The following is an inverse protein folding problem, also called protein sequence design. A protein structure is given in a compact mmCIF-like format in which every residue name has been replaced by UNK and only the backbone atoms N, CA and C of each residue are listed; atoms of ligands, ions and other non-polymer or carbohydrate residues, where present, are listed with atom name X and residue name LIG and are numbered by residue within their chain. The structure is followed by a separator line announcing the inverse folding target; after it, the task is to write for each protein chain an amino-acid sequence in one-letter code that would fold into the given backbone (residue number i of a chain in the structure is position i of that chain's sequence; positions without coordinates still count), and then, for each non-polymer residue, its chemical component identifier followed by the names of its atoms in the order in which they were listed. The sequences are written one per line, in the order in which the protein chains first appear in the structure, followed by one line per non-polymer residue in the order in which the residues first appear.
data_IF_180230309954
#
_entry.id   IF_180230309954
#
_cell.length_a   1.000
_cell.length_b   1.000
_cell.length_c   1.000
_cell.angle_alpha   90.00
_cell.angle_beta   90.00
_cell.angle_gamma   90.00
#
_symmetry.space_group_name_H-M   'P 1'
#
loop_
_entity.id
_entity.type
_entity.pdbx_description
1 polymer ?
#
# COMPACT_ATOMS: atom_id res chain seq x y z
N UNK A 1 0.59 28.11 51.35
CA UNK A 1 -0.69 28.79 50.79
C UNK A 1 -0.37 27.78 49.33
N UNK A 2 -0.71 26.71 49.34
CA UNK A 2 -0.46 25.53 47.95
C UNK A 2 -2.24 26.11 46.95
N UNK A 3 -1.86 27.38 46.22
CA UNK A 3 -2.85 27.05 44.62
C UNK A 3 -2.28 26.31 44.20
N UNK A 4 -2.87 25.00 43.76
CA UNK A 4 -2.97 23.81 43.10
C UNK A 4 -3.78 24.32 41.87
N UNK A 5 -3.09 25.31 41.14
CA UNK A 5 -2.97 25.40 39.83
C UNK A 5 -2.81 24.29 38.99
N UNK A 6 -3.76 23.74 38.73
CA UNK A 6 -4.08 22.39 37.45
C UNK A 6 -3.55 22.48 36.70
N UNK A 7 -2.17 22.36 35.92
CA UNK A 7 -1.88 22.63 34.52
C UNK A 7 -2.78 22.58 33.89
N UNK A 8 -2.79 23.44 32.95
CA UNK A 8 -4.13 23.27 31.67
C UNK A 8 -3.46 22.14 30.60
N UNK A 9 -4.61 21.21 30.32
CA UNK A 9 -4.50 19.78 29.25
C UNK A 9 -3.17 20.58 28.12
N UNK A 10 -3.44 21.73 27.81
CA UNK A 10 -2.42 22.88 26.66
C UNK A 10 -1.15 22.74 27.13
N UNK A 11 -0.75 23.45 28.40
CA UNK A 11 0.07 23.56 28.93
C UNK A 11 0.88 22.31 29.67
N UNK A 12 0.30 21.34 29.64
CA UNK A 12 0.91 19.63 29.88
C UNK A 12 1.41 19.50 28.24
N UNK A 13 0.35 19.15 27.74
CA UNK A 13 0.96 19.05 26.03
C UNK A 13 2.21 19.78 25.90
N UNK A 14 2.34 21.03 25.89
CA UNK A 14 4.09 21.58 25.39
C UNK A 14 4.62 21.66 26.27
N UNK A 15 4.52 20.65 27.73
CA UNK A 15 5.99 20.36 28.90
C UNK A 15 6.44 18.79 28.26
N UNK A 16 5.07 18.34 27.70
CA UNK A 16 5.75 16.72 27.46
C UNK A 16 6.28 16.73 25.97
N UNK A 17 5.85 17.77 25.17
CA UNK A 17 6.74 18.07 23.72
C UNK A 17 8.36 18.69 23.64
N UNK A 18 8.49 18.83 24.63
CA UNK A 18 9.78 19.87 25.35
C UNK A 18 10.53 18.72 25.97
N UNK A 19 10.52 17.50 26.69
CA UNK A 19 11.30 16.27 27.13
C UNK A 19 11.72 15.68 25.88
N UNK A 20 13.02 15.55 26.03
CA UNK A 20 13.52 14.80 24.88
C UNK A 20 13.49 13.36 24.78
N UNK A 21 13.06 12.92 25.87
CA UNK A 21 12.47 10.91 25.48
C UNK A 21 11.12 10.85 25.55
N UNK A 22 10.38 12.20 25.09
CA UNK A 22 8.58 11.89 24.32
C UNK A 22 8.52 12.98 23.27
N UNK A 23 9.78 13.08 22.61
CA UNK A 23 9.75 13.68 20.89
C UNK A 23 9.29 12.85 19.99
N UNK A 24 9.87 11.21 20.37
CA UNK A 24 9.83 10.35 19.21
C UNK A 24 7.95 10.33 19.88
N UNK A 25 7.91 9.75 20.54
CA UNK A 25 6.23 9.46 21.28
C UNK A 25 5.27 10.57 20.75
N UNK A 26 5.66 11.73 21.06
CA UNK A 26 4.53 12.51 20.27
C UNK A 26 4.59 12.26 18.74
N UNK A 27 5.34 12.10 18.14
CA UNK A 27 5.61 12.12 17.00
C UNK A 27 4.65 10.71 16.58
N UNK A 28 4.89 9.84 17.12
CA UNK A 28 3.97 8.67 17.14
C UNK A 28 2.19 8.66 17.30
N UNK A 29 2.30 9.31 18.38
CA UNK A 29 0.71 10.18 18.55
C UNK A 29 0.46 10.62 17.36
N UNK A 30 0.72 11.85 17.49
CA UNK A 30 0.34 13.12 16.14
C UNK A 30 0.12 12.09 14.60
N UNK A 31 1.14 11.11 14.65
CA UNK A 31 1.12 10.11 13.39
C UNK A 31 0.27 9.22 13.03
N UNK A 32 -1.32 8.81 14.40
CA UNK A 32 -2.12 8.11 14.72
C UNK A 32 -3.26 9.04 13.65
N UNK A 33 -3.35 9.31 12.59
CA UNK A 33 -4.29 9.16 12.09
C UNK A 33 -5.12 8.63 11.14
N UNK A 34 -6.22 8.38 11.81
CA UNK A 34 -7.00 7.53 10.86
C UNK A 34 -6.78 7.51 9.38
N UNK A 35 -6.30 6.25 8.97
CA UNK A 35 -5.97 6.50 7.03
C UNK A 35 -7.00 5.84 6.88
N UNK A 36 -8.16 6.81 6.15
CA UNK A 36 -8.87 5.89 5.55
C UNK A 36 -8.60 5.42 4.21
N UNK A 37 -9.09 4.27 3.70
CA UNK A 37 -8.27 3.78 2.30
C UNK A 37 -10.07 3.40 1.50
N UNK A 38 -9.51 4.19 -0.11
CA UNK A 38 -10.53 4.46 -0.81
C UNK A 38 -10.05 3.38 -1.52
N UNK A 39 -11.36 2.60 -1.96
CA UNK A 39 -11.09 1.34 -3.24
C UNK A 39 -11.31 2.09 -4.48
N UNK A 40 -10.02 1.76 -5.56
CA UNK A 40 -9.97 2.26 -6.35
C UNK A 40 -10.15 1.08 -7.58
N UNK A 41 -9.21 0.00 -7.68
CA UNK A 41 -10.12 -0.94 -8.44
C UNK A 41 -9.46 -2.42 -7.68
N UNK A 42 -10.17 -3.27 -8.53
CA UNK A 42 -9.94 -5.13 -7.98
C UNK A 42 -9.74 -5.64 -9.29
N UNK A 43 -9.05 -6.35 -9.55
CA UNK A 43 -8.78 -7.14 -10.91
C UNK A 43 -7.71 -8.70 -10.51
N UNK A 44 -7.53 -9.46 -11.40
CA UNK A 44 -6.45 -10.36 -11.22
C UNK A 44 -5.00 -10.18 -11.76
N UNK A 45 -4.25 -10.83 -11.84
CA UNK A 45 -2.92 -10.11 -11.78
C UNK A 45 -2.48 -10.58 -13.09
N UNK A 46 -1.94 -9.78 -13.96
CA UNK A 46 -2.04 -9.91 -15.46
C UNK A 46 -0.73 -10.35 -15.76
N UNK A 47 -0.38 -11.58 -16.26
CA UNK A 47 0.84 -12.55 -17.24
C UNK A 47 1.23 -13.12 -15.72
N UNK A 48 0.84 -12.87 -14.70
CA UNK A 48 1.11 -14.13 -13.68
C UNK A 48 1.84 -15.47 -13.91
N UNK A 49 1.37 -16.30 -15.42
CA UNK A 49 1.82 -17.10 -15.45
C UNK A 49 3.09 -17.16 -16.07
N UNK A 50 3.69 -16.17 -16.50
CA UNK A 50 4.84 -15.64 -17.68
C UNK A 50 5.78 -15.24 -16.16
N UNK A 51 6.22 -14.81 -15.54
CA UNK A 51 6.70 -14.21 -14.45
C UNK A 51 6.42 -15.18 -13.32
N UNK A 52 6.82 -15.23 -11.69
CA UNK A 52 7.38 -16.07 -11.28
C UNK A 52 6.05 -16.50 -9.70
N UNK A 53 5.05 -15.92 -10.50
CA UNK A 53 3.70 -15.85 -9.55
C UNK A 53 3.70 -17.50 -9.17
N UNK A 54 3.18 -18.27 -10.04
CA UNK A 54 3.45 -19.83 -9.56
C UNK A 54 4.26 -20.83 -8.97
N UNK A 55 5.39 -20.42 -8.90
CA UNK A 55 6.08 -20.55 -8.11
C UNK A 55 6.30 -20.11 -6.50
N UNK A 56 6.01 -18.70 -6.50
CA UNK A 56 5.79 -17.85 -5.42
C UNK A 56 4.16 -18.44 -4.76
N UNK A 57 3.02 -19.22 -5.35
CA UNK A 57 1.75 -19.23 -4.94
C UNK A 57 1.91 -19.65 -3.33
N UNK A 58 2.65 -20.96 -3.35
CA UNK A 58 2.20 -21.51 -1.78
C UNK A 58 3.01 -20.13 -0.57
N UNK A 59 3.57 -19.01 -1.19
CA UNK A 59 4.21 -17.81 -0.23
C UNK A 59 3.24 -17.06 0.12
N UNK A 60 2.30 -16.56 -0.86
CA UNK A 60 1.18 -15.74 -0.88
C UNK A 60 -0.07 -16.27 -0.28
N UNK A 61 -0.58 -15.46 0.30
CA UNK A 61 -1.56 -15.26 1.15
C UNK A 61 -2.64 -14.17 0.75
N UNK A 62 -4.31 -14.13 1.04
CA UNK A 62 -4.55 -12.92 1.01
C UNK A 62 -4.11 -11.80 2.48
N UNK A 63 -4.31 -10.59 1.93
CA UNK A 63 -3.75 -9.99 2.95
C UNK A 63 -2.26 -9.11 2.67
N UNK A 64 -1.61 -9.78 2.14
CA UNK A 64 0.00 -9.56 1.97
C UNK A 64 0.06 -8.27 0.56
N UNK A 65 0.73 -7.09 0.93
CA UNK A 65 0.96 -6.35 -0.35
C UNK A 65 1.71 -6.57 -1.26
N UNK A 66 1.29 -6.70 -2.30
CA UNK A 66 2.59 -6.17 -3.75
C UNK A 66 3.42 -5.06 -3.73
N UNK A 67 4.47 -4.67 -4.38
CA UNK A 67 5.15 -3.47 -4.37
C UNK A 67 4.49 -2.99 -6.10
N UNK A 68 4.20 -1.64 -6.27
CA UNK A 68 3.72 -1.33 -7.44
C UNK A 68 4.59 -0.29 -8.23
N UNK A 69 5.29 -1.13 -9.34
CA UNK A 69 6.18 0.20 -10.36
C UNK A 69 6.03 0.20 -11.48
N UNK A 70 5.66 1.30 -11.38
CA UNK A 70 5.43 1.88 -12.97
C UNK A 70 6.55 1.81 -13.72
N UNK A 71 6.53 1.61 -14.96
CA UNK A 71 7.27 1.09 -16.10
C UNK A 71 6.71 2.11 -17.04
N UNK A 72 7.27 3.52 -17.38
CA UNK A 72 6.91 4.22 -18.18
C UNK A 72 7.94 3.72 -19.91
N UNK A 73 9.01 2.72 -19.71
CA UNK A 73 9.80 2.59 -20.63
C UNK A 73 9.05 1.57 -21.62
N UNK A 74 7.66 1.09 -21.06
CA UNK A 74 7.49 -0.17 -21.79
C UNK A 74 7.05 0.51 -23.10
N UNK A 75 7.35 -0.38 -24.15
CA UNK A 75 7.04 -0.09 -25.42
C UNK A 75 5.80 -0.46 -26.00
N UNK A 76 5.20 -1.11 -25.11
CA UNK A 76 4.40 -1.58 -25.69
C UNK A 76 2.77 -1.62 -25.05
N UNK A 77 3.31 -1.05 -23.48
CA UNK A 77 2.46 -0.02 -22.66
C UNK A 77 2.69 0.98 -22.13
N UNK A 78 2.53 1.96 -22.30
CA UNK A 78 3.39 3.26 -21.62
C UNK A 78 2.97 3.53 -20.35
N UNK A 79 1.91 2.70 -19.96
CA UNK A 79 0.94 2.94 -18.30
C UNK A 79 1.42 1.56 -17.24
N UNK A 80 2.23 1.03 -18.12
CA UNK A 80 2.72 -0.28 -17.58
C UNK A 80 3.19 -0.25 -16.39
N UNK A 81 2.31 -1.36 -15.24
CA UNK A 81 2.50 -1.13 -13.74
C UNK A 81 3.19 -2.67 -13.36
N UNK A 82 4.19 -2.92 -12.98
CA UNK A 82 4.57 -3.88 -12.62
C UNK A 82 4.00 -4.47 -10.92
N UNK A 83 3.80 -5.82 -10.90
CA UNK A 83 3.12 -6.05 -9.28
C UNK A 83 4.69 -7.11 -8.87
N UNK A 84 4.97 -6.76 -8.26
CA UNK A 84 6.11 -7.60 -7.43
C UNK A 84 5.83 -8.17 -5.55
N UNK A 85 6.24 -9.12 -5.76
CA UNK A 85 5.85 -9.72 -4.41
C UNK A 85 7.48 -9.73 -3.55
N UNK A 86 7.75 -9.09 -2.28
CA UNK A 86 8.83 -8.46 -2.56
C UNK A 86 9.51 -8.17 -2.94
N UNK A 87 11.15 -8.56 -3.56
CA UNK A 87 11.38 -8.82 -4.70
C UNK A 87 11.26 -8.93 -6.00
N UNK A 88 10.19 -9.76 -6.08
CA UNK A 88 10.10 -10.40 -7.26
C UNK A 88 9.12 -10.42 -8.05
N UNK A 89 9.14 -10.00 -9.24
CA UNK A 89 7.95 -9.86 -10.19
C UNK A 89 7.30 -10.87 -10.51
N UNK A 90 5.97 -11.18 -10.38
CA UNK A 90 4.78 -11.83 -10.83
C UNK A 90 3.66 -11.30 -11.72
N UNK A 91 4.06 -10.25 -12.11
CA UNK A 91 2.95 -9.67 -13.15
C UNK A 91 2.78 -8.41 -13.39
N UNK A 92 1.95 -7.76 -13.66
CA UNK A 92 1.26 -7.04 -13.79
C UNK A 92 0.21 -6.05 -13.94
N UNK A 93 -0.35 -5.24 -13.42
CA UNK A 93 -1.79 -4.07 -13.56
C UNK A 93 -2.22 -4.79 -15.09
N UNK A 94 -3.56 -4.99 -15.36
CA UNK A 94 -4.38 -5.21 -16.50
C UNK A 94 -3.92 -3.87 -17.34
N UNK A 95 -4.10 -3.57 -18.30
CA UNK A 95 -4.19 -2.62 -19.27
C UNK A 95 -5.76 -1.76 -19.26
N UNK A 96 -6.44 -2.53 -19.26
CA UNK A 96 -8.19 -2.25 -18.79
C UNK A 96 -8.08 -1.24 -17.43
N UNK A 97 -7.25 -1.77 -16.59
CA UNK A 97 -7.09 -1.17 -15.11
C UNK A 97 -6.09 -0.41 -15.08
N UNK A 98 -4.81 0.12 -15.64
CA UNK A 98 -3.62 0.55 -15.31
C UNK A 98 -3.58 2.12 -15.38
N UNK A 99 -4.08 2.91 -16.00
CA UNK A 99 -3.97 4.65 -16.75
C UNK A 99 -3.95 5.20 -15.51
N UNK A 100 -4.84 4.82 -14.64
CA UNK A 100 -5.51 5.82 -13.50
C UNK A 100 -4.76 5.85 -12.54
N UNK A 101 -4.40 4.26 -12.34
CA UNK A 101 -3.27 3.82 -10.94
C UNK A 101 -1.85 4.38 -11.50
N UNK A 102 -0.89 4.37 -12.74
CA UNK A 102 -0.07 4.68 -13.00
C UNK A 102 0.22 6.54 -12.82
N UNK A 103 -1.06 6.82 -13.34
CA UNK A 103 -0.98 8.26 -13.10
C UNK A 103 -1.02 9.17 -11.40
N UNK A 104 -1.65 8.20 -10.59
CA UNK A 104 -1.99 8.22 -9.48
C UNK A 104 -0.65 8.33 -8.64
N UNK A 105 -0.07 7.40 -9.23
CA UNK A 105 1.59 7.27 -8.27
C UNK A 105 2.38 7.91 -8.73
N UNK A 106 2.25 8.38 -10.59
CA UNK A 106 3.27 9.47 -10.70
C UNK A 106 3.14 10.88 -10.17
N UNK A 107 1.56 11.31 -9.88
CA UNK A 107 1.70 12.19 -9.18
C UNK A 107 1.74 12.24 -7.69
N UNK A 108 2.24 11.09 -7.09
CA UNK A 108 2.78 11.05 -5.45
C UNK A 108 1.69 10.64 -4.74
N UNK A 109 0.55 10.06 -5.11
CA UNK A 109 -0.53 9.04 -4.31
C UNK A 109 -0.08 7.89 -3.86
N UNK A 110 -0.68 7.93 -2.23
CA UNK A 110 -0.01 6.96 -1.33
C UNK A 110 -1.13 5.85 -1.97
N UNK A 111 -0.67 4.62 -2.76
CA UNK A 111 -1.26 3.69 -3.18
C UNK A 111 -0.87 2.46 -2.91
N UNK A 112 -2.04 1.47 -2.32
CA UNK A 112 -1.56 -0.19 -1.77
C UNK A 112 -2.21 -1.28 -3.07
N UNK A 113 -1.72 -2.25 -2.77
CA UNK A 113 -1.95 -2.93 -3.85
C UNK A 113 -2.15 -4.27 -2.59
N UNK A 114 -3.43 -4.70 -2.66
CA UNK A 114 -3.20 -6.11 -1.59
C UNK A 114 -3.86 -7.09 -1.91
N UNK A 115 -3.75 -8.42 -1.78
CA UNK A 115 -3.86 -9.86 -2.09
C UNK A 115 -5.13 -10.24 -1.29
N UNK A 116 -5.98 -10.24 -2.25
CA UNK A 116 -7.42 -10.51 -2.00
C UNK A 116 -7.84 -12.23 -1.49
N UNK A 117 -7.30 -13.30 -2.89
CA UNK A 117 -7.51 -14.29 -3.02
C UNK A 117 -6.25 -14.46 -3.66
N UNK A 118 -5.69 -15.85 -2.84
CA UNK A 118 -5.30 -16.88 -3.68
C UNK A 118 -6.00 -18.38 -3.97
N UNK A 119 -6.34 -18.69 -5.46
CA UNK A 119 -6.85 -19.71 -5.26
C UNK A 119 -5.81 -20.75 -6.59
N UNK A 120 -5.21 -21.88 -6.07
CA UNK A 120 -4.35 -22.34 -6.74
C UNK A 120 -4.91 -23.14 -8.09
N UNK A 121 -6.30 -23.86 -7.29
CA UNK A 121 -7.12 -24.91 -8.62
C UNK A 121 -7.60 -23.73 -9.71
N UNK A 122 -7.48 -22.44 -9.96
CA UNK A 122 -8.11 -21.33 -10.51
C UNK A 122 -7.05 -21.79 -11.84
N UNK A 123 -7.60 -21.21 -13.26
CA UNK A 123 -6.85 -20.61 -14.26
C UNK A 123 -6.14 -19.94 -13.64
N UNK A 124 -4.71 -19.69 -14.03
CA UNK A 124 -3.31 -19.16 -14.01
C UNK A 124 -3.98 -17.80 -14.10
N UNK A 125 -4.54 -16.72 -15.19
CA UNK A 125 -4.86 -15.87 -14.92
C UNK A 125 -6.11 -15.18 -14.15
N UNK A 126 -6.38 -15.96 -12.65
CA UNK A 126 -7.15 -16.12 -12.20
C UNK A 126 -6.91 -16.49 -10.72
N UNK A 127 -5.48 -16.73 -10.61
CA UNK A 127 -4.80 -17.26 -9.21
C UNK A 127 -5.12 -16.26 -8.26
N UNK A 128 -4.48 -15.34 -8.54
CA UNK A 128 -4.48 -14.12 -7.82
C UNK A 128 -4.80 -12.91 -8.31
N UNK A 129 -6.11 -12.85 -7.00
CA UNK A 129 -6.94 -10.95 -7.58
C UNK A 129 -6.31 -10.30 -6.10
N UNK A 130 -6.36 -9.38 -6.70
CA UNK A 130 -5.65 -8.14 -5.80
C UNK A 130 -7.04 -6.96 -6.10
N UNK A 131 -6.46 -6.07 -4.96
CA UNK A 131 -7.09 -4.89 -5.29
C UNK A 131 -6.21 -3.81 -4.59
N UNK A 132 -6.09 -2.18 -5.29
CA UNK A 132 -5.47 -1.10 -5.12
C UNK A 132 -6.67 -0.58 -4.41
N UNK A 133 -6.18 0.37 -3.19
CA UNK A 133 -6.99 1.09 -2.26
C UNK A 133 -5.63 2.45 -2.57
N UNK A 134 -6.15 3.69 -2.40
CA UNK A 134 -5.35 4.95 -2.29
C UNK A 134 -5.78 5.43 -0.31
N UNK A 135 -4.43 5.41 -0.13
CA UNK A 135 -4.60 6.11 1.01
C UNK A 135 -4.63 7.13 1.63
N UNK A 136 -5.45 7.79 2.25
CA UNK A 136 -5.70 9.51 2.53
C UNK A 136 -6.09 9.39 3.74
#
# INVERSE_FOLDING_TARGET
MTEHRGISRKTFLIYLLQLPLFSGFAKYLYGFKPQHRYLLNKFSVAGFFFYEGPTLLEKMKPGDTLTMKPNAENIEDEYAVQLHFKDTMIGHIPRSDNKHIFRLIEQGKDLVCTIREIDPDAETWQMCKVKVEMVA
#
